data_IF_601284439150
#
_entry.id   IF_601284439150
#
_cell.length_a   1.000
_cell.length_b   1.000
_cell.length_c   1.000
_cell.angle_alpha   90.00
_cell.angle_beta   90.00
_cell.angle_gamma   90.00
#
_symmetry.space_group_name_H-M   'P 1'
#
loop_
_entity.id
_entity.type
_entity.pdbx_description
1 polymer ?
#
# COMPACT_ATOMS: atom_id res chain seq x y z
N UNK A 1 -34.08 -6.74 -8.85
CA UNK A 1 -33.73 -6.66 -7.41
C UNK A 1 -34.73 -7.66 -6.60
N UNK A 2 -34.78 -8.67 -6.27
CA UNK A 2 -35.69 -9.69 -5.11
C UNK A 2 -36.32 -9.10 -4.33
N UNK A 3 -37.31 -9.46 -4.01
CA UNK A 3 -37.72 -9.08 -2.03
C UNK A 3 -36.81 -8.98 -1.47
N UNK A 4 -36.38 -10.20 -1.30
CA UNK A 4 -35.31 -10.21 -0.30
C UNK A 4 -34.32 -9.05 0.09
N UNK A 5 -33.15 -8.89 -0.97
CA UNK A 5 -32.84 -7.39 -0.88
C UNK A 5 -33.80 -6.30 -0.34
N UNK A 6 -34.51 -6.02 -0.99
CA UNK A 6 -35.44 -5.35 -0.37
C UNK A 6 -35.89 -5.10 1.14
N UNK A 7 -35.40 -6.11 2.08
CA UNK A 7 -35.55 -5.81 3.51
C UNK A 7 -34.76 -5.91 4.04
N UNK A 8 -32.95 -6.41 3.60
CA UNK A 8 -32.09 -6.08 4.20
C UNK A 8 -31.76 -4.23 3.99
N UNK A 9 -31.70 -3.74 2.65
CA UNK A 9 -31.70 -2.21 2.72
C UNK A 9 -32.54 -1.23 3.85
N UNK A 10 -33.99 -2.03 4.17
CA UNK A 10 -35.01 -1.61 5.08
C UNK A 10 -34.52 -1.95 6.31
N UNK A 11 -33.80 -2.89 7.07
CA UNK A 11 -33.50 -2.94 7.93
C UNK A 11 -32.05 -2.35 8.34
N UNK A 12 -31.34 -2.17 7.23
CA UNK A 12 -29.99 -1.22 7.39
C UNK A 12 -31.13 0.37 7.57
N UNK A 13 -31.96 0.67 7.06
CA UNK A 13 -32.52 2.01 6.92
C UNK A 13 -33.31 2.69 8.52
N UNK A 14 -33.77 1.10 8.81
CA UNK A 14 -35.09 1.13 9.68
C UNK A 14 -34.17 1.50 11.39
N UNK A 15 -33.11 0.96 11.33
CA UNK A 15 -31.88 1.00 12.42
C UNK A 15 -30.93 2.09 12.39
N UNK A 16 -31.14 3.37 11.63
CA UNK A 16 -29.97 4.13 11.67
C UNK A 16 -28.59 3.98 11.10
N UNK A 17 -28.48 2.96 10.64
CA UNK A 17 -27.21 3.03 9.38
C UNK A 17 -27.15 3.69 8.87
N UNK A 18 -28.03 4.55 8.23
CA UNK A 18 -27.36 5.76 7.41
C UNK A 18 -28.00 7.23 8.21
N UNK A 19 -26.75 7.21 9.49
CA UNK A 19 -26.65 8.75 9.83
C UNK A 19 -25.41 9.14 9.14
N UNK A 20 -25.63 10.82 9.18
CA UNK A 20 -24.95 11.64 8.63
C UNK A 20 -23.52 11.56 9.24
N UNK A 21 -22.56 12.27 7.98
CA UNK A 21 -21.43 11.93 8.31
C UNK A 21 -20.34 12.55 9.54
N UNK A 22 -20.79 13.31 10.76
CA UNK A 22 -20.24 13.95 11.65
C UNK A 22 -20.36 13.55 12.73
N UNK A 23 -20.28 12.30 13.30
CA UNK A 23 -19.90 11.93 14.77
C UNK A 23 -18.75 10.82 14.39
N UNK A 24 -17.77 11.33 15.18
CA UNK A 24 -16.54 10.33 15.51
C UNK A 24 -16.76 8.60 15.96
N UNK A 25 -18.25 8.38 15.96
CA UNK A 25 -18.51 7.02 16.47
C UNK A 25 -18.01 5.98 15.43
N UNK A 26 -17.38 5.18 14.50
CA UNK A 26 -17.30 3.71 14.77
C UNK A 26 -16.99 3.61 13.18
N UNK A 27 -15.61 2.78 12.76
CA UNK A 27 -15.39 2.23 11.05
C UNK A 27 -16.54 1.55 11.42
N UNK A 28 -17.09 1.41 10.25
CA UNK A 28 -17.83 -0.32 9.96
C UNK A 28 -17.16 -0.98 9.15
N UNK A 29 -16.71 -2.43 9.34
CA UNK A 29 -15.53 -3.11 7.94
C UNK A 29 -16.15 -4.01 7.51
N UNK A 30 -16.97 -4.42 7.57
CA UNK A 30 -17.71 -5.47 6.77
C UNK A 30 -19.02 -6.18 6.65
N UNK A 31 -20.05 -5.97 6.41
CA UNK A 31 -21.22 -6.90 6.23
C UNK A 31 -20.97 -8.36 5.09
N UNK A 32 -20.95 -9.32 5.52
CA UNK A 32 -20.73 -10.21 4.81
C UNK A 32 -22.60 -11.06 5.20
N UNK A 33 -22.78 -11.85 3.83
CA UNK A 33 -23.99 -12.17 3.94
C UNK A 33 -24.03 -13.91 3.38
N UNK A 34 -24.21 -14.30 4.76
CA UNK A 34 -23.87 -15.98 4.51
C UNK A 34 -25.50 -16.73 3.72
N UNK A 35 -25.48 -17.23 2.38
CA UNK A 35 -26.78 -17.32 2.23
C UNK A 35 -26.83 -18.94 2.64
N UNK A 36 -26.12 -19.81 2.76
CA UNK A 36 -25.94 -21.21 3.56
C UNK A 36 -25.98 -21.75 4.67
N UNK A 37 -26.10 -20.62 5.70
CA UNK A 37 -26.53 -20.22 6.76
C UNK A 37 -27.48 -19.63 7.65
N UNK A 38 -27.91 -18.96 6.63
CA UNK A 38 -29.05 -17.72 7.22
C UNK A 38 -29.22 -16.79 8.50
N UNK A 39 -27.96 -16.33 8.09
CA UNK A 39 -27.48 -15.34 9.02
C UNK A 39 -27.16 -13.51 8.24
N UNK A 40 -26.86 -12.57 8.41
CA UNK A 40 -25.89 -11.73 8.56
C UNK A 40 -24.63 -11.79 9.73
N UNK A 41 -23.59 -11.29 9.07
CA UNK A 41 -22.35 -11.01 10.21
C UNK A 41 -21.87 -9.98 10.07
N UNK A 42 -21.67 -9.12 11.11
CA UNK A 42 -20.92 -7.92 10.87
C UNK A 42 -20.26 -7.51 12.69
N UNK A 43 -19.67 -6.56 11.97
CA UNK A 43 -18.68 -6.40 12.95
C UNK A 43 -18.35 -4.83 12.89
N UNK A 44 -18.61 -4.35 14.54
CA UNK A 44 -18.28 -2.86 14.47
C UNK A 44 -16.91 -2.60 15.32
N UNK A 45 -16.35 -1.95 14.79
CA UNK A 45 -14.52 -1.73 15.70
C UNK A 45 -14.75 -0.31 16.20
N UNK A 46 -14.86 -0.05 17.35
CA UNK A 46 -14.49 1.46 17.57
C UNK A 46 -12.94 1.40 18.68
N UNK A 47 -12.53 2.07 19.03
CA UNK A 47 -11.25 2.53 19.97
C UNK A 47 -10.67 1.28 20.78
N UNK A 48 -11.82 0.82 21.34
CA UNK A 48 -11.82 -0.18 22.83
C UNK A 48 -12.54 -1.25 22.80
N UNK A 49 -13.66 -1.18 21.55
CA UNK A 49 -14.18 -2.52 21.54
C UNK A 49 -14.64 -2.42 20.06
N UNK A 50 -14.55 -3.82 20.09
CA UNK A 50 -15.49 -5.13 18.68
C UNK A 50 -16.60 -5.38 19.38
N UNK A 51 -18.04 -5.08 18.84
CA UNK A 51 -18.86 -5.76 18.58
C UNK A 51 -19.61 -6.45 17.81
N UNK A 52 -19.77 -7.89 17.92
CA UNK A 52 -20.40 -8.74 16.56
C UNK A 52 -21.61 -8.78 16.88
N UNK A 53 -22.12 -8.80 15.78
CA UNK A 53 -23.48 -9.23 15.37
C UNK A 53 -23.69 -10.28 14.75
N UNK A 54 -24.42 -11.14 15.05
CA UNK A 54 -24.92 -12.64 13.81
C UNK A 54 -26.30 -12.53 14.22
N UNK A 55 -27.06 -12.03 13.26
CA UNK A 55 -28.25 -11.60 13.19
C UNK A 55 -29.20 -12.61 12.33
N UNK A 56 -29.93 -13.54 12.82
CA UNK A 56 -30.26 -15.08 12.11
C UNK A 56 -31.71 -14.79 11.61
N UNK A 57 -31.84 -15.13 10.36
CA UNK A 57 -33.08 -14.48 9.70
C UNK A 57 -34.73 -14.62 10.48
N UNK A 58 -34.46 -15.89 11.56
CA UNK A 58 -35.72 -15.69 12.76
C UNK A 58 -35.79 -14.29 13.83
N UNK A 59 -34.79 -13.60 12.98
CA UNK A 59 -34.79 -12.27 14.06
C UNK A 59 -34.12 -12.15 15.47
N UNK A 60 -34.01 -12.98 16.04
CA UNK A 60 -32.82 -13.51 16.76
C UNK A 60 -31.87 -12.47 16.71
N UNK A 61 -31.89 -11.52 17.99
CA UNK A 61 -30.24 -10.90 17.62
C UNK A 61 -29.22 -11.20 18.86
N UNK A 62 -28.32 -11.93 18.26
CA UNK A 62 -26.97 -11.78 19.15
C UNK A 62 -26.06 -11.16 19.31
N UNK A 63 -25.86 -10.14 20.14
CA UNK A 63 -25.03 -8.96 20.19
C UNK A 63 -23.67 -9.60 21.07
N UNK A 64 -23.04 -9.27 20.47
CA UNK A 64 -21.64 -10.15 21.61
C UNK A 64 -20.30 -8.72 21.56
N UNK A 65 -20.18 -8.42 22.60
CA UNK A 65 -18.72 -7.30 22.95
C UNK A 65 -17.58 -7.89 22.78
N UNK A 66 -16.36 -7.48 22.98
CA UNK A 66 -15.10 -7.78 22.88
C UNK A 66 -14.69 -8.62 24.48
N UNK A 67 -15.47 -8.21 25.14
CA UNK A 67 -15.81 -8.88 26.23
C UNK A 67 -16.32 -9.94 26.42
N UNK A 68 -17.90 -10.03 25.75
CA UNK A 68 -18.51 -11.24 25.31
C UNK A 68 -17.58 -12.50 24.24
N UNK A 69 -17.03 -12.23 23.54
CA UNK A 69 -15.74 -12.96 23.10
C UNK A 69 -15.17 -13.95 24.00
N UNK A 70 -14.60 -13.72 24.91
CA UNK A 70 -14.13 -14.12 26.10
C UNK A 70 -14.71 -15.12 27.20
N UNK A 71 -16.80 -14.46 26.55
CA UNK A 71 -17.26 -15.03 27.41
C UNK A 71 -18.26 -16.04 27.12
N UNK A 72 -18.19 -16.17 25.36
CA UNK A 72 -19.09 -17.41 24.90
C UNK A 72 -18.35 -18.33 24.39
N UNK A 73 -17.31 -18.84 24.35
CA UNK A 73 -16.72 -20.43 24.05
C UNK A 73 -16.05 -20.73 25.25
N UNK A 74 -16.48 -21.84 25.60
CA UNK A 74 -15.77 -22.73 26.71
C UNK A 74 -14.31 -23.32 26.09
N UNK A 75 -13.96 -23.17 25.13
CA UNK A 75 -13.21 -23.36 23.47
C UNK A 75 -12.56 -22.25 23.09
N UNK A 76 -11.19 -22.00 23.40
CA UNK A 76 -10.34 -21.09 23.15
C UNK A 76 -10.24 -21.07 21.48
N UNK A 77 -9.93 -22.09 21.04
CA UNK A 77 -9.71 -22.61 19.62
C UNK A 77 -10.60 -22.11 18.76
N UNK A 78 -12.20 -22.17 19.24
CA UNK A 78 -13.48 -21.45 18.13
C UNK A 78 -13.18 -20.17 18.79
N UNK A 79 -12.98 -19.70 19.85
CA UNK A 79 -12.76 -17.99 20.15
C UNK A 79 -11.54 -17.62 18.91
N UNK A 80 -10.30 -18.03 18.65
CA UNK A 80 -9.21 -17.81 17.96
C UNK A 80 -9.77 -17.91 16.25
N UNK A 81 -10.74 -19.06 15.71
CA UNK A 81 -11.13 -18.94 14.81
C UNK A 81 -11.88 -18.05 14.22
N UNK A 82 -12.64 -17.60 15.16
CA UNK A 82 -13.54 -16.05 14.76
C UNK A 82 -12.91 -15.02 14.37
N UNK A 83 -11.88 -14.47 15.50
CA UNK A 83 -10.63 -13.62 15.86
C UNK A 83 -9.88 -13.86 14.07
N UNK A 84 -9.60 -14.31 13.82
CA UNK A 84 -8.84 -14.70 12.78
C UNK A 84 -10.03 -14.25 11.59
N UNK A 85 -11.51 -14.75 11.55
CA UNK A 85 -12.07 -14.76 10.11
C UNK A 85 -12.17 -13.30 10.01
N UNK A 86 -12.24 -12.64 10.99
CA UNK A 86 -12.93 -11.09 11.25
C UNK A 86 -11.22 -10.42 11.00
N UNK A 87 -9.73 -10.65 10.66
CA UNK A 87 -8.82 -9.60 10.24
C UNK A 87 -7.73 -9.48 11.98
N UNK A 88 -8.29 -10.07 12.59
CA UNK A 88 -7.42 -10.30 13.78
C UNK A 88 -6.21 -10.73 14.66
N UNK A 89 -5.57 -10.98 13.49
CA UNK A 89 -4.82 -12.14 13.56
C UNK A 89 -3.64 -12.36 14.91
N UNK A 90 -3.29 -11.39 15.32
CA UNK A 90 -2.72 -10.72 16.39
C UNK A 90 -3.62 -11.28 18.07
N UNK A 91 -4.56 -11.07 18.08
CA UNK A 91 -5.31 -11.69 18.98
C UNK A 91 -5.80 -13.12 19.02
N UNK A 92 -6.02 -13.62 17.37
CA UNK A 92 -6.46 -15.06 16.91
C UNK A 92 -5.04 -15.50 17.84
N UNK A 93 -3.91 -15.14 17.28
CA UNK A 93 -2.92 -16.05 17.44
C UNK A 93 -2.47 -16.31 18.83
N UNK A 94 -2.43 -14.71 19.90
CA UNK A 94 -2.65 -15.26 21.35
C UNK A 94 -3.56 -16.13 21.84
N UNK A 95 -4.98 -16.27 21.34
CA UNK A 95 -5.83 -17.03 22.08
C UNK A 95 -5.73 -18.31 21.08
N UNK A 96 -4.90 -18.77 20.05
CA UNK A 96 -4.60 -20.26 19.56
C UNK A 96 -3.17 -20.79 20.40
N UNK A 97 -2.87 -19.90 21.13
CA UNK A 97 -1.68 -20.11 21.60
C UNK A 97 -2.01 -20.54 23.12
N UNK A 98 -3.12 -19.92 23.43
CA UNK A 98 -4.08 -20.50 25.37
C UNK A 98 -5.17 -22.00 24.65
N UNK A 99 -4.95 -22.34 23.57
CA UNK A 99 -5.75 -23.54 23.71
C UNK A 99 -4.77 -24.40 22.93
N UNK A 100 -3.46 -24.28 22.65
CA UNK A 100 -2.55 -25.33 22.36
C UNK A 100 -1.53 -25.33 23.99
N UNK A 101 -2.29 -24.57 24.74
CA UNK A 101 -1.36 -24.94 26.08
C UNK A 101 -1.79 -25.87 26.75
N UNK A 102 -3.57 -25.92 26.24
CA UNK A 102 -4.38 -26.55 26.90
C UNK A 102 -4.53 -27.88 26.03
N UNK A 103 -4.09 -28.61 24.93
CA UNK A 103 -4.15 -29.18 23.79
C UNK A 103 -3.30 -30.61 24.87
N UNK A 104 -4.22 -31.32 25.26
CA UNK A 104 -3.64 -32.64 25.28
C UNK A 104 -3.13 -33.57 24.65
N UNK A 105 -3.44 -33.60 23.54
CA UNK A 105 -3.19 -34.46 21.93
C UNK A 105 -2.11 -34.06 21.56
N UNK A 106 -0.85 -34.60 20.90
CA UNK A 106 0.01 -34.56 19.61
C UNK A 106 -0.96 -34.33 18.22
N UNK A 107 -1.71 -34.64 17.98
CA UNK A 107 -2.85 -34.05 17.02
C UNK A 107 -3.17 -33.27 16.78
N UNK A 108 -3.92 -32.71 18.34
CA UNK A 108 -4.94 -31.68 18.40
C UNK A 108 -3.10 -30.55 18.61
N UNK A 109 -2.61 -30.70 19.21
CA UNK A 109 -1.52 -29.36 19.02
C UNK A 109 -1.07 -29.58 17.28
N UNK A 110 -0.80 -30.30 16.40
CA UNK A 110 -0.54 -30.08 15.46
C UNK A 110 -1.62 -29.74 14.53
N UNK A 111 -2.94 -29.84 14.97
CA UNK A 111 -3.79 -28.99 13.68
C UNK A 111 -4.05 -27.45 14.48
N UNK A 112 -3.49 -26.98 15.56
CA UNK A 112 -3.38 -25.75 16.44
C UNK A 112 -2.27 -25.33 15.55
N UNK A 113 -0.91 -25.70 15.71
CA UNK A 113 0.08 -25.00 15.30
C UNK A 113 -0.30 -24.89 13.25
N UNK A 114 -0.50 -25.59 12.80
CA UNK A 114 -1.10 -25.50 11.32
C UNK A 114 -2.23 -24.20 11.28
N UNK A 115 -3.31 -23.83 12.23
CA UNK A 115 -3.96 -22.70 12.67
C UNK A 115 -3.02 -21.38 13.18
N UNK A 116 -1.96 -21.47 13.87
CA UNK A 116 -1.03 -20.59 13.93
C UNK A 116 -0.43 -20.00 12.84
N UNK A 117 0.24 -21.21 12.03
CA UNK A 117 1.29 -21.11 10.65
C UNK A 117 0.11 -20.04 9.41
N UNK A 118 -1.06 -20.37 9.50
CA UNK A 118 -2.20 -19.76 8.55
C UNK A 118 -2.36 -18.28 8.87
N UNK A 119 -2.08 -18.08 10.13
CA UNK A 119 -2.18 -16.78 10.58
C UNK A 119 -1.17 -15.22 10.30
N UNK A 120 0.01 -16.14 9.36
CA UNK A 120 1.26 -15.51 8.83
C UNK A 120 0.62 -14.05 8.03
N UNK A 121 -0.24 -14.40 6.96
CA UNK A 121 -0.30 -13.28 6.12
C UNK A 121 -1.31 -12.44 6.94
N UNK A 122 -1.92 -12.23 8.22
CA UNK A 122 -2.57 -11.43 8.82
C UNK A 122 -2.04 -10.42 9.84
N UNK A 123 -0.42 -10.96 10.49
CA UNK A 123 0.32 -11.05 11.10
C UNK A 123 0.95 -9.08 10.39
N UNK A 124 1.27 -8.20 10.96
CA UNK A 124 2.15 -7.08 10.20
C UNK A 124 3.32 -6.61 10.71
N UNK A 125 3.73 -7.08 12.28
CA UNK A 125 4.77 -7.40 13.28
C UNK A 125 5.77 -8.29 12.55
N UNK A 126 6.77 -7.31 12.33
CA UNK A 126 7.87 -8.32 12.11
C UNK A 126 8.28 -8.95 13.15
N UNK A 127 8.14 -8.24 14.50
CA UNK A 127 8.42 -9.27 15.50
C UNK A 127 8.13 -10.30 15.99
N UNK A 128 6.45 -10.13 15.52
CA UNK A 128 5.82 -11.60 15.76
C UNK A 128 5.72 -12.93 14.75
N UNK A 129 6.37 -12.23 13.81
CA UNK A 129 6.66 -13.14 12.72
C UNK A 129 7.85 -13.89 13.03
N UNK A 130 9.14 -13.02 13.05
CA UNK A 130 10.27 -13.48 13.81
C UNK A 130 10.10 -14.39 14.38
N UNK A 131 9.40 -14.22 15.84
CA UNK A 131 9.10 -15.48 16.82
C UNK A 131 8.04 -16.67 16.37
N UNK A 132 7.40 -16.47 15.17
CA UNK A 132 6.62 -17.42 14.25
C UNK A 132 8.01 -18.36 13.57
N UNK A 133 8.78 -17.67 12.67
CA UNK A 133 9.73 -18.04 11.97
C UNK A 133 10.59 -19.12 12.52
N UNK A 134 11.29 -18.73 13.84
CA UNK A 134 12.10 -19.46 14.94
C UNK A 134 11.17 -20.95 15.38
N UNK A 135 9.74 -20.63 15.50
CA UNK A 135 9.47 -21.78 15.92
C UNK A 135 8.96 -22.30 14.95
N UNK A 136 8.73 -22.03 13.61
CA UNK A 136 8.65 -22.96 12.48
C UNK A 136 9.36 -22.58 11.42
N UNK A 137 10.58 -23.56 11.64
CA UNK A 137 11.70 -22.98 10.65
C UNK A 137 11.11 -23.44 9.07
N UNK A 138 10.68 -24.78 9.01
CA UNK A 138 10.76 -25.08 8.01
C UNK A 138 9.07 -24.45 6.99
N UNK A 139 8.50 -23.90 7.64
CA UNK A 139 7.24 -23.16 6.79
C UNK A 139 7.54 -21.99 5.66
N UNK A 140 7.82 -22.31 4.61
CA UNK A 140 7.69 -21.70 3.77
C UNK A 140 6.69 -20.45 3.64
N UNK A 141 5.74 -20.26 3.84
CA UNK A 141 4.47 -19.28 4.53
C UNK A 141 4.85 -18.21 5.60
N UNK A 142 5.43 -18.53 6.65
CA UNK A 142 5.62 -18.19 7.58
C UNK A 142 6.78 -17.57 7.06
N UNK A 143 7.63 -17.68 6.59
CA UNK A 143 9.42 -16.65 5.91
C UNK A 143 8.77 -15.78 5.33
N UNK A 144 8.03 -16.37 4.43
CA UNK A 144 7.84 -15.30 3.19
C UNK A 144 6.33 -14.07 3.76
N UNK A 145 5.94 -14.26 4.86
CA UNK A 145 5.37 -13.24 5.34
C UNK A 145 6.02 -12.22 6.11
N UNK A 146 6.98 -13.11 6.99
CA UNK A 146 8.43 -12.14 7.71
C UNK A 146 9.09 -11.57 6.14
N UNK A 147 9.42 -11.67 5.72
CA UNK A 147 10.31 -11.21 4.17
C UNK A 147 8.87 -10.00 3.81
N UNK A 148 8.02 -10.43 3.89
CA UNK A 148 6.77 -9.00 3.34
C UNK A 148 6.85 -8.53 4.56
N UNK A 149 6.92 -8.12 5.63
CA UNK A 149 6.81 -7.07 6.74
C UNK A 149 8.09 -6.68 6.51
N UNK A 150 9.27 -7.17 6.11
CA UNK A 150 10.54 -6.22 6.40
C UNK A 150 10.28 -5.39 4.80
N UNK A 151 10.03 -5.75 4.35
CA UNK A 151 9.76 -4.83 2.71
C UNK A 151 8.89 -3.65 3.06
N UNK A 152 8.14 -3.90 4.07
CA UNK A 152 6.74 -2.84 4.59
C UNK A 152 8.20 -1.86 5.32
N UNK A 153 8.84 -2.21 6.06
CA UNK A 153 10.15 -1.45 6.87
C UNK A 153 11.18 -1.34 6.07
N UNK A 154 11.09 -1.06 4.73
CA UNK A 154 12.20 -1.09 3.85
C UNK A 154 13.84 -2.21 4.18
N UNK A 155 13.62 -3.03 4.45
CA UNK A 155 14.76 -3.94 4.91
C UNK A 155 14.59 -4.60 3.92
N UNK A 156 15.01 -4.41 2.62
CA UNK A 156 14.77 -5.25 1.55
C UNK A 156 16.09 -6.29 1.46
N UNK A 157 17.15 -5.91 1.89
CA UNK A 157 18.34 -7.22 1.79
C UNK A 157 17.72 -8.18 2.57
N UNK A 158 16.90 -8.11 3.90
CA UNK A 158 16.89 -8.87 4.72
C UNK A 158 15.06 -9.65 4.54
N UNK A 159 14.17 -9.21 3.50
CA UNK A 159 13.26 -9.66 3.23
C UNK A 159 13.94 -10.14 2.14
N UNK A 160 14.48 -9.90 1.23
CA UNK A 160 15.00 -10.88 -0.10
C UNK A 160 15.87 -12.35 0.29
N UNK A 161 16.21 -11.80 1.69
CA UNK A 161 16.61 -13.35 2.32
C UNK A 161 15.64 -14.11 3.05
N UNK A 162 14.77 -14.26 3.54
CA UNK A 162 13.69 -14.50 4.30
C UNK A 162 12.46 -15.16 2.94
N UNK A 163 12.63 -14.20 1.91
CA UNK A 163 11.90 -14.75 0.53
C UNK A 163 12.34 -15.82 -0.02
N UNK A 164 13.93 -15.72 0.10
CA UNK A 164 14.25 -16.69 -0.74
C UNK A 164 14.22 -17.96 -0.13
N UNK A 165 14.85 -17.72 1.20
CA UNK A 165 14.32 -19.09 2.02
C UNK A 165 13.05 -19.66 1.73
N UNK A 166 11.89 -18.95 1.78
CA UNK A 166 10.71 -19.53 1.66
C UNK A 166 10.45 -20.34 -0.33
N UNK A 167 11.05 -19.58 -0.82
CA UNK A 167 11.40 -20.76 -2.48
C UNK A 167 12.15 -21.54 -2.43
N UNK A 168 12.91 -21.37 -1.14
CA UNK A 168 13.68 -22.72 -1.58
C UNK A 168 13.08 -24.05 -0.44
N UNK A 169 12.82 -23.79 0.37
CA UNK A 169 11.34 -24.84 0.88
C UNK A 169 10.31 -25.08 0.19
N UNK A 170 9.76 -24.11 -0.76
CA UNK A 170 8.36 -24.35 -1.60
C UNK A 170 8.68 -24.13 -2.74
N UNK A 171 9.74 -24.46 -3.70
CA UNK A 171 9.85 -24.51 -5.08
C UNK A 171 8.88 -24.15 -6.11
N UNK A 172 8.35 -24.65 -6.07
CA UNK A 172 6.60 -24.44 -6.58
C UNK A 172 5.35 -23.06 -6.55
N UNK A 173 5.75 -22.97 -4.78
CA UNK A 173 5.09 -21.75 -4.46
C UNK A 173 5.47 -20.44 -5.67
N UNK A 174 4.89 -19.88 -6.65
CA UNK A 174 5.25 -18.63 -7.29
C UNK A 174 5.23 -17.60 -6.55
N UNK A 175 3.96 -17.21 -5.70
CA UNK A 175 3.89 -16.30 -4.48
C UNK A 175 5.45 -15.69 -4.03
N UNK A 176 6.32 -16.91 -4.02
CA UNK A 176 7.78 -16.90 -3.04
C UNK A 176 8.83 -16.17 -3.82
N UNK A 177 8.62 -16.82 -4.99
CA UNK A 177 9.89 -15.72 -6.41
C UNK A 177 9.12 -14.61 -6.88
N UNK A 178 7.68 -14.85 -6.86
CA UNK A 178 7.42 -13.07 -7.03
C UNK A 178 8.10 -12.05 -5.96
N UNK A 179 7.69 -12.69 -4.82
CA UNK A 179 8.18 -12.23 -3.43
C UNK A 179 9.71 -11.88 -3.50
N UNK A 180 10.64 -12.65 -3.72
CA UNK A 180 12.12 -12.03 -3.93
C UNK A 180 12.31 -11.50 -4.81
N UNK A 181 11.62 -11.34 -6.05
CA UNK A 181 11.80 -10.37 -7.36
C UNK A 181 11.75 -9.41 -7.22
N UNK A 182 10.16 -8.71 -6.56
CA UNK A 182 10.13 -7.47 -5.66
C UNK A 182 11.59 -6.99 -4.97
N UNK A 183 11.37 -7.67 -4.11
CA UNK A 183 12.53 -7.46 -2.66
C UNK A 183 14.03 -6.94 -3.67
N UNK A 184 14.72 -7.53 -4.40
CA UNK A 184 15.50 -7.56 -5.39
C UNK A 184 15.26 -6.57 -5.91
N UNK A 185 14.06 -5.92 -6.67
CA UNK A 185 13.97 -4.63 -7.33
C UNK A 185 14.06 -3.62 -6.78
N UNK A 186 13.24 -3.71 -5.37
CA UNK A 186 13.45 -2.97 -4.42
C UNK A 186 15.36 -2.48 -4.05
N UNK A 187 15.72 -3.09 -3.91
CA UNK A 187 17.63 -3.47 -3.21
C UNK A 187 17.96 -2.41 -4.64
N UNK A 188 17.69 -2.93 -5.87
CA UNK A 188 18.82 -2.40 -6.72
C UNK A 188 18.25 -0.92 -7.32
N UNK A 189 17.00 -0.99 -7.08
CA UNK A 189 16.61 0.62 -6.62
C UNK A 189 16.80 1.56 -5.94
N UNK A 190 17.27 1.30 -4.37
CA UNK A 190 17.89 1.79 -3.58
C UNK A 190 19.76 2.17 -3.72
N UNK A 191 19.98 1.26 -4.51
CA UNK A 191 21.33 1.44 -5.39
C UNK A 191 21.28 2.07 -6.02
N UNK A 192 20.23 2.34 -7.12
CA UNK A 192 20.36 3.52 -8.17
C UNK A 192 20.36 5.07 -7.48
N UNK A 193 19.07 4.62 -6.42
CA UNK A 193 19.31 6.44 -5.74
C UNK A 193 20.20 6.97 -5.19
N UNK A 194 21.12 5.56 -4.42
CA UNK A 194 23.03 5.81 -3.81
C UNK A 194 23.55 5.94 -4.60
N UNK A 195 23.11 6.43 -5.98
CA UNK A 195 24.51 6.33 -7.04
C UNK A 195 25.37 4.89 -7.21
N UNK A 196 24.88 3.73 -7.27
CA UNK A 196 25.64 2.70 -7.10
C UNK A 196 24.80 2.14 -8.32
N UNK A 197 25.36 2.35 -9.20
CA UNK A 197 24.72 1.62 -10.79
C UNK A 197 25.35 0.05 -11.20
N UNK A 198 26.48 0.02 -10.35
CA UNK A 198 27.42 -1.32 -10.87
C UNK A 198 26.89 -2.41 -9.90
N UNK A 199 26.03 -2.01 -8.43
CA UNK A 199 25.70 -2.90 -7.26
C UNK A 199 24.13 -3.32 -7.80
N UNK A 200 23.57 -2.43 -8.41
CA UNK A 200 21.82 -2.33 -9.21
C UNK A 200 22.22 -3.47 -10.36
N UNK A 201 23.06 -3.47 -11.16
CA UNK A 201 23.61 -4.52 -12.17
C UNK A 201 23.42 -5.75 -11.46
N UNK A 202 24.18 -5.93 -10.73
CA UNK A 202 25.17 -7.35 -9.80
C UNK A 202 23.53 -7.83 -9.15
N UNK A 203 22.77 -6.72 -8.68
CA UNK A 203 21.20 -7.25 -8.10
C UNK A 203 20.36 -7.93 -8.85
N UNK A 204 20.25 -6.92 -10.05
CA UNK A 204 19.21 -7.72 -11.52
C UNK A 204 19.66 -8.54 -11.97
N UNK A 205 21.02 -8.90 -12.19
CA UNK A 205 21.32 -10.16 -12.44
C UNK A 205 21.12 -11.32 -12.26
N UNK A 206 21.22 -11.43 -10.78
CA UNK A 206 20.75 -12.16 -9.69
C UNK A 206 18.92 -12.82 -9.60
N UNK A 207 18.07 -11.80 -10.29
CA UNK A 207 16.69 -11.93 -10.32
C UNK A 207 16.58 -13.20 -11.52
N UNK A 208 16.37 -14.20 -10.99
CA UNK A 208 16.11 -15.25 -11.97
C UNK A 208 15.00 -14.85 -12.77
N UNK A 209 15.23 -14.57 -14.46
CA UNK A 209 14.89 -14.54 -15.84
C UNK A 209 13.79 -15.07 -15.29
N UNK A 210 13.73 -16.42 -15.30
CA UNK A 210 12.96 -17.42 -15.16
C UNK A 210 11.61 -17.33 -14.11
N UNK A 211 11.25 -16.51 -13.50
CA UNK A 211 10.64 -16.49 -11.90
C UNK A 211 9.20 -16.14 -12.32
N UNK A 212 9.28 -14.89 -13.01
CA UNK A 212 7.97 -14.24 -13.75
C UNK A 212 7.95 -14.17 -15.26
N UNK A 213 9.06 -14.73 -15.66
CA UNK A 213 8.95 -14.52 -17.27
C UNK A 213 8.76 -16.14 -17.73
N UNK A 214 9.53 -17.17 -16.53
CA UNK A 214 9.16 -18.50 -17.22
C UNK A 214 7.91 -19.04 -16.98
N UNK A 215 6.86 -18.20 -15.82
CA UNK A 215 5.51 -18.68 -15.79
C UNK A 215 4.35 -17.73 -16.56
N UNK A 216 4.65 -16.40 -17.04
CA UNK A 216 4.36 -15.83 -18.26
C UNK A 216 4.35 -17.17 -19.78
N UNK A 217 5.86 -17.04 -19.87
CA UNK A 217 5.99 -17.91 -20.97
C UNK A 217 5.69 -19.15 -20.68
N UNK A 218 5.12 -19.86 -20.09
CA UNK A 218 4.14 -20.81 -20.10
C UNK A 218 2.81 -20.93 -20.22
N UNK A 219 2.61 -19.67 -19.81
CA UNK A 219 1.31 -19.46 -19.95
C UNK A 219 1.08 -19.47 -21.34
N UNK A 220 2.13 -18.67 -22.04
CA UNK A 220 2.27 -18.05 -23.54
C UNK A 220 2.60 -19.66 -24.21
N UNK A 221 3.25 -20.48 -23.77
CA UNK A 221 3.90 -21.59 -23.95
C UNK A 221 3.01 -23.14 -24.44
N UNK A 222 1.48 -22.82 -24.21
CA UNK A 222 0.36 -23.50 -24.60
C UNK A 222 0.13 -24.00 -25.54
N UNK A 223 -0.12 -24.90 -26.55
CA UNK A 223 -0.14 -25.27 -27.98
C UNK A 223 -1.47 -24.42 -28.20
N UNK A 224 -2.30 -23.71 -27.59
CA UNK A 224 -3.66 -22.66 -28.09
C UNK A 224 -2.27 -21.47 -28.01
N UNK A 225 -1.80 -21.22 -27.95
CA UNK A 225 -1.18 -19.51 -28.12
C UNK A 225 -0.67 -19.72 -29.23
N UNK A 226 0.57 -20.84 -29.45
CA UNK A 226 1.57 -20.44 -30.66
C UNK A 226 0.81 -21.02 -31.77
N UNK A 227 -0.64 -21.65 -32.10
CA UNK A 227 -1.71 -21.89 -32.77
C UNK A 227 -2.33 -20.21 -32.93
N UNK A 228 -2.50 -19.56 -32.22
CA UNK A 228 -3.33 -17.61 -32.08
C UNK A 228 -2.23 -16.99 -32.95
N UNK A 229 -0.57 -17.26 -32.52
CA UNK A 229 -0.06 -16.46 -33.06
C UNK A 229 0.70 -16.69 -34.30
N UNK A 230 0.74 -18.01 -35.29
CA UNK A 230 0.78 -18.46 -36.50
C UNK A 230 -0.54 -17.71 -37.58
N UNK A 231 -1.77 -17.63 -36.68
CA UNK A 231 -2.87 -16.69 -37.40
C UNK A 231 -3.13 -15.42 -37.25
N UNK A 232 -2.08 -14.81 -36.45
CA UNK A 232 -2.61 -13.50 -36.11
C UNK A 232 -1.21 -12.85 -37.15
N UNK A 233 -0.20 -13.18 -37.44
CA UNK A 233 0.93 -12.26 -38.07
C UNK A 233 1.44 -11.50 -37.43
N UNK A 234 2.49 -10.36 -38.27
CA UNK A 234 3.51 -10.01 -37.64
C UNK A 234 3.44 -8.36 -36.87
N UNK A 235 2.13 -8.54 -36.53
CA UNK A 235 1.43 -7.14 -36.08
C UNK A 235 1.08 -7.37 -34.30
N UNK A 236 1.35 -8.61 -34.48
CA UNK A 236 1.03 -9.18 -32.85
C UNK A 236 1.94 -9.55 -32.26
N UNK A 237 3.30 -9.82 -32.73
CA UNK A 237 4.59 -10.35 -32.22
C UNK A 237 4.69 -8.44 -31.27
N UNK A 238 4.51 -7.26 -31.59
CA UNK A 238 4.69 -6.50 -30.80
C UNK A 238 3.75 -6.33 -29.35
N UNK A 239 2.35 -6.73 -29.99
CA UNK A 239 1.82 -6.89 -28.41
C UNK A 239 2.09 -8.36 -27.21
N UNK A 240 2.96 -8.88 -27.48
CA UNK A 240 3.28 -10.01 -26.70
C UNK A 240 5.59 -9.59 -26.26
N UNK A 241 5.61 -8.51 -26.20
CA UNK A 241 7.50 -8.62 -25.42
C UNK A 241 6.80 -8.86 -24.03
N UNK A 242 7.44 -9.20 -23.58
CA UNK A 242 7.17 -9.90 -22.10
C UNK A 242 7.37 -8.84 -20.93
N UNK A 243 8.57 -7.81 -21.46
CA UNK A 243 8.57 -6.57 -20.51
C UNK A 243 7.95 -5.38 -20.89
N UNK A 244 7.03 -4.99 -22.08
CA UNK A 244 6.36 -4.77 -22.02
C UNK A 244 4.86 -5.13 -21.37
N UNK A 245 4.51 -6.42 -21.80
CA UNK A 245 3.60 -7.15 -21.03
C UNK A 245 3.21 -6.83 -19.65
N UNK A 246 4.58 -7.38 -18.44
CA UNK A 246 4.64 -7.20 -17.45
C UNK A 246 4.79 -5.40 -17.19
N UNK A 247 5.72 -4.74 -17.98
CA UNK A 247 5.77 -2.90 -17.59
C UNK A 247 4.34 -2.67 -17.80
N UNK A 248 3.08 -2.64 -18.68
CA UNK A 248 1.79 -2.34 -18.54
C UNK A 248 0.98 -2.82 -17.55
N UNK A 249 0.97 -4.43 -17.08
CA UNK A 249 0.72 -4.79 -15.94
C UNK A 249 0.42 -4.01 -14.78
N UNK A 250 1.95 -3.73 -14.49
CA UNK A 250 2.34 -3.30 -13.44
C UNK A 250 1.25 -1.35 -13.51
N UNK A 251 1.95 -1.20 -14.73
CA UNK A 251 1.01 0.59 -14.42
C UNK A 251 -0.32 0.14 -14.01
N UNK A 252 -0.87 -0.62 -15.10
CA UNK A 252 -2.60 -1.23 -14.81
C UNK A 252 -3.26 -1.31 -13.15
N UNK A 253 -1.70 -1.99 -12.90
CA UNK A 253 -1.67 -2.36 -11.17
C UNK A 253 -1.76 -1.11 -10.20
N UNK A 254 -1.29 0.20 -10.79
CA UNK A 254 -0.41 0.99 -9.83
C UNK A 254 0.81 1.20 -9.39
N UNK A 255 1.72 -0.04 -9.77
CA UNK A 255 3.06 -0.04 -9.68
C UNK A 255 3.91 0.49 -10.04
N UNK A 256 3.70 1.44 -10.31
CA UNK A 256 4.54 2.55 -11.23
C UNK A 256 6.21 2.26 -10.76
N UNK A 257 6.87 2.42 -9.91
CA UNK A 257 7.96 1.96 -9.07
C UNK A 257 8.77 0.77 -9.98
N UNK A 258 7.70 -0.54 -10.35
CA UNK A 258 8.33 -1.44 -10.55
C UNK A 258 8.14 -1.51 -11.97
N UNK A 259 6.93 -0.87 -12.58
CA UNK A 259 6.92 -0.66 -14.13
C UNK A 259 8.05 -0.11 -14.78
N UNK A 260 8.85 0.69 -14.29
CA UNK A 260 9.37 1.19 -14.68
C UNK A 260 10.75 0.82 -15.55
N UNK A 261 11.36 0.23 -14.80
CA UNK A 261 12.85 -1.05 -15.24
C UNK A 261 12.12 -2.44 -16.76
N UNK A 262 11.11 -2.66 -16.15
CA UNK A 262 10.26 -3.50 -17.40
C UNK A 262 10.34 -2.53 -18.68
N UNK A 263 9.76 -1.52 -18.45
CA UNK A 263 9.29 -0.71 -19.38
C UNK A 263 10.49 -0.05 -20.38
N UNK A 264 11.40 0.69 -19.58
CA UNK A 264 12.97 1.31 -19.69
C UNK A 264 13.41 -0.07 -21.12
N UNK A 265 13.49 -1.44 -19.92
CA UNK A 265 13.94 -2.68 -20.50
C UNK A 265 13.32 -2.72 -22.59
N UNK A 266 12.02 -2.64 -23.04
CA UNK A 266 11.00 -2.50 -23.52
C UNK A 266 11.37 -1.72 -24.29
N UNK A 267 12.20 -0.37 -24.12
CA UNK A 267 11.86 1.01 -25.10
C UNK A 267 13.34 0.43 -25.56
N UNK A 268 14.62 -0.09 -24.82
CA UNK A 268 15.74 -0.28 -25.99
C UNK A 268 15.83 -1.67 -26.84
N UNK A 269 14.33 -2.46 -26.48
CA UNK A 269 14.13 -3.26 -27.70
C UNK A 269 13.40 -2.12 -29.18
N UNK A 270 12.55 -1.40 -28.61
CA UNK A 270 11.43 -1.20 -29.56
C UNK A 270 11.26 0.12 -29.25
N UNK A 271 12.59 0.91 -29.27
CA UNK A 271 12.71 2.77 -29.26
C UNK A 271 12.09 3.23 -30.01
N UNK A 272 11.34 2.38 -30.79
CA UNK A 272 9.90 3.28 -31.92
C UNK A 272 8.72 3.15 -31.67
N UNK A 273 8.50 2.17 -30.86
CA UNK A 273 7.45 2.20 -30.27
C UNK A 273 6.26 2.67 -29.23
N UNK A 274 5.36 3.32 -30.06
CA UNK A 274 4.87 4.55 -28.95
C UNK A 274 3.89 3.52 -27.75
N UNK A 275 3.55 2.53 -27.95
CA UNK A 275 2.97 2.02 -26.45
C UNK A 275 3.57 2.20 -25.85
N UNK A 276 5.15 1.67 -25.67
CA UNK A 276 5.87 1.83 -24.41
C UNK A 276 6.23 2.99 -23.85
N UNK A 277 6.42 3.96 -24.77
CA UNK A 277 6.86 5.63 -24.56
C UNK A 277 5.35 6.09 -23.81
N UNK A 278 4.30 5.51 -23.94
CA UNK A 278 2.83 5.81 -23.26
C UNK A 278 3.03 5.29 -22.22
N UNK A 279 3.15 4.18 -21.83
CA UNK A 279 3.20 3.43 -20.64
C UNK A 279 4.92 3.75 -19.82
N UNK A 280 5.71 4.68 -20.19
CA UNK A 280 6.80 5.61 -19.33
C UNK A 280 5.94 6.46 -19.38
N UNK A 281 5.86 7.40 -19.77
CA UNK A 281 4.83 8.46 -19.79
C UNK A 281 4.23 8.41 -18.55
N UNK A 282 3.50 7.33 -18.40
CA UNK A 282 2.50 7.61 -16.99
C UNK A 282 3.62 6.91 -15.71
N UNK A 283 4.50 6.32 -15.61
CA UNK A 283 5.27 6.22 -14.82
C UNK A 283 5.74 7.60 -13.85
N UNK A 284 6.82 8.35 -15.27
CA UNK A 284 7.23 9.39 -15.51
C UNK A 284 6.21 10.41 -14.45
N UNK A 285 4.99 10.53 -15.28
CA UNK A 285 3.54 11.38 -14.61
C UNK A 285 3.57 11.10 -12.31
N UNK A 286 3.41 9.84 -12.76
CA UNK A 286 3.49 9.56 -11.32
C UNK A 286 4.91 9.61 -10.03
N UNK A 287 6.02 9.88 -10.60
CA UNK A 287 7.19 10.09 -10.14
C UNK A 287 7.05 11.84 -10.00
N UNK A 288 6.21 12.28 -10.90
CA UNK A 288 6.46 14.02 -10.81
C UNK A 288 7.56 14.10 -11.69
N UNK A 289 7.86 13.72 -12.70
CA UNK A 289 8.53 13.66 -14.13
C UNK A 289 8.46 14.35 -14.72
N UNK A 290 7.98 15.55 -14.98
CA UNK A 290 6.53 15.77 -16.14
C UNK A 290 7.59 16.13 -17.17
N UNK A 291 8.46 16.58 -17.48
CA UNK A 291 9.50 17.23 -18.29
C UNK A 291 9.70 16.12 -19.15
N UNK A 292 10.20 14.57 -18.90
CA UNK A 292 10.54 13.51 -19.34
C UNK A 292 8.93 12.77 -19.88
N UNK A 293 8.40 12.42 -18.99
CA UNK A 293 7.12 12.03 -19.17
C UNK A 293 6.25 13.02 -20.97
N UNK A 294 6.26 14.23 -21.18
CA UNK A 294 6.48 14.78 -22.47
C UNK A 294 7.26 14.76 -23.36
N UNK A 295 8.60 14.69 -22.93
CA UNK A 295 9.61 13.62 -23.59
C UNK A 295 9.16 12.24 -24.52
N UNK A 296 8.77 11.75 -23.69
CA UNK A 296 8.12 10.30 -23.86
C UNK A 296 6.63 10.05 -25.08
N UNK A 297 5.39 10.73 -24.65
CA UNK A 297 4.48 11.37 -25.11
C UNK A 297 5.11 11.99 -26.44
N UNK A 298 5.83 12.56 -26.92
CA UNK A 298 6.19 13.37 -28.52
C UNK A 298 6.53 12.36 -29.20
N UNK A 299 7.35 11.58 -28.78
CA UNK A 299 8.24 10.30 -29.53
C UNK A 299 6.48 9.08 -29.90
N UNK A 300 5.76 9.34 -29.10
CA UNK A 300 4.83 8.73 -29.35
C UNK A 300 3.58 9.02 -30.62
N UNK A 301 3.24 10.48 -30.86
CA UNK A 301 2.38 11.44 -31.36
C UNK A 301 2.99 11.51 -32.94
N UNK A 302 4.13 10.99 -33.24
CA UNK A 302 4.61 10.35 -35.19
C UNK A 302 3.65 9.89 -35.64
N UNK A 303 2.38 8.93 -35.08
CA UNK A 303 1.72 8.07 -36.16
C UNK A 303 0.25 8.52 -35.47
N UNK A 304 -1.11 8.87 -35.77
CA UNK A 304 -1.90 9.30 -34.93
C UNK A 304 -3.24 7.69 -35.12
N UNK A 305 -2.53 6.83 -36.08
CA UNK A 305 -2.70 5.53 -35.83
C UNK A 305 -2.36 4.89 -34.98
N UNK A 306 -1.14 4.90 -34.32
CA UNK A 306 -1.04 4.59 -33.03
C UNK A 306 -1.39 5.22 -31.55
N UNK A 307 -2.11 6.03 -31.90
CA UNK A 307 -2.71 6.43 -30.42
C UNK A 307 -3.56 5.43 -29.51
N UNK A 308 -3.20 4.66 -28.58
CA UNK A 308 -3.65 3.93 -27.34
C UNK A 308 -4.92 4.76 -27.06
N UNK A 309 -6.04 3.65 -26.49
CA UNK A 309 -6.85 4.06 -25.94
C UNK A 309 -7.57 5.37 -24.88
N UNK A 310 -6.15 5.29 -24.16
CA UNK A 310 -6.12 6.41 -23.08
C UNK A 310 -4.89 7.55 -23.13
N UNK A 311 -4.88 7.53 -24.64
CA UNK A 311 -4.09 9.27 -24.82
C UNK A 311 -4.85 10.52 -24.20
N UNK A 312 -5.94 10.64 -24.70
CA UNK A 312 -6.53 11.62 -23.62
C UNK A 312 -6.70 11.31 -22.68
N UNK A 313 -6.50 10.23 -21.82
CA UNK A 313 -6.53 10.89 -20.68
C UNK A 313 -5.11 10.68 -19.83
N UNK A 314 -4.11 10.39 -20.54
CA UNK A 314 -2.83 11.25 -20.27
C UNK A 314 -2.71 12.76 -20.43
N UNK A 315 -3.26 13.29 -21.37
CA UNK A 315 -3.96 14.27 -22.28
C UNK A 315 -4.55 15.39 -21.01
N UNK A 316 -5.71 14.90 -20.46
CA UNK A 316 -6.61 15.23 -19.42
C UNK A 316 -5.98 15.50 -17.65
N UNK A 317 -4.90 14.33 -17.80
CA UNK A 317 -3.97 14.68 -16.23
C UNK A 317 -2.62 15.62 -16.71
N UNK A 318 -2.46 15.63 -17.86
CA UNK A 318 -0.97 16.50 -17.65
C UNK A 318 -1.68 17.71 -17.79
N UNK A 319 -3.01 18.26 -17.96
CA UNK A 319 -3.46 19.24 -18.15
C UNK A 319 -4.14 19.67 -16.81
N UNK A 320 -4.77 18.95 -15.89
CA UNK A 320 -4.94 19.04 -14.43
C UNK A 320 -4.31 19.04 -13.64
N UNK A 321 -2.95 18.29 -14.22
CA UNK A 321 -1.24 18.53 -13.34
C UNK A 321 -0.90 20.13 -13.84
N UNK A 322 -0.45 20.85 -15.07
CA UNK A 322 0.15 21.61 -15.17
C UNK A 322 -0.98 22.95 -14.41
N UNK A 323 -1.91 22.73 -14.74
CA UNK A 323 -2.94 23.24 -14.03
C UNK A 323 -2.76 23.70 -12.37
N UNK A 324 -2.30 22.67 -11.94
CA UNK A 324 -2.41 22.65 -10.36
C UNK A 324 -0.82 23.29 -9.85
N UNK A 325 0.10 23.03 -10.56
CA UNK A 325 1.31 23.49 -10.72
C UNK A 325 1.62 25.39 -11.45
N UNK A 326 0.68 25.57 -12.03
CA UNK A 326 0.00 26.91 -12.21
C UNK A 326 -0.57 27.65 -11.20
N UNK A 327 -1.46 27.04 -10.19
CA UNK A 327 -2.00 27.24 -8.65
C UNK A 327 -0.50 27.36 -7.54
N UNK A 328 -0.11 26.51 -8.01
CA UNK A 328 1.28 26.33 -6.51
C UNK A 328 1.96 27.40 -6.70
N UNK A 329 2.36 27.76 -7.95
CA UNK A 329 3.13 28.75 -8.67
C UNK A 329 2.65 30.37 -8.24
N UNK A 330 1.19 30.63 -8.31
CA UNK A 330 0.22 31.84 -8.15
C UNK A 330 0.28 31.80 -6.07
N UNK A 331 0.28 30.69 -5.66
CA UNK A 331 0.09 30.46 -4.12
C UNK A 331 1.54 30.89 -3.62
N UNK A 332 2.36 30.78 -4.47
CA UNK A 332 3.93 31.06 -3.93
C UNK A 332 4.31 32.18 -4.06
N UNK A 333 4.43 33.16 -5.16
CA UNK A 333 4.04 34.69 -5.43
C UNK A 333 3.49 34.87 -4.60
N UNK A 334 1.78 34.57 -4.25
CA UNK A 334 0.86 35.27 -2.98
C UNK A 334 1.39 35.78 -2.07
N UNK A 335 2.33 34.03 -1.65
CA UNK A 335 3.16 34.58 -0.36
C UNK A 335 4.33 35.00 -0.12
N UNK A 336 5.23 35.38 -1.40
CA UNK A 336 6.28 36.01 -1.56
C UNK A 336 5.72 37.64 -1.52
N UNK A 337 4.77 38.13 -2.08
CA UNK A 337 4.13 39.52 -1.75
C UNK A 337 3.83 39.67 -0.51
N UNK A 338 2.93 38.41 0.08
CA UNK A 338 2.54 38.66 1.59
C UNK A 338 3.84 39.28 2.46
N UNK A 339 4.90 37.98 2.25
CA UNK A 339 6.07 38.22 2.85
C UNK A 339 6.66 39.87 3.31
N UNK A 340 6.41 39.99 1.58
CA UNK A 340 7.58 41.45 1.48
C UNK A 340 6.61 42.55 1.98
N UNK A 341 5.29 42.45 1.90
CA UNK A 341 4.35 43.67 3.29
C UNK A 341 4.53 43.60 4.29
N UNK A 342 4.56 42.47 5.02
CA UNK A 342 4.64 42.32 6.35
C UNK A 342 5.78 42.99 6.41
N UNK A 343 7.05 42.82 5.69
CA UNK A 343 8.59 43.12 5.89
C UNK A 343 8.53 44.83 5.76
N UNK A 344 7.63 45.08 4.90
CA UNK A 344 7.20 46.59 4.76
C UNK A 344 7.01 47.20 5.89
N UNK A 345 5.76 46.86 6.73
CA UNK A 345 4.92 47.31 7.41
C UNK A 345 6.22 47.03 8.95
N UNK A 346 7.10 45.71 8.96
CA UNK A 346 7.54 46.01 9.95
C UNK A 346 8.64 47.14 9.89
N UNK A 347 8.90 47.73 8.94
CA UNK A 347 10.07 48.77 8.94
C UNK A 347 9.49 49.96 9.02
N UNK A 348 8.53 49.83 8.93
CA UNK A 348 7.26 51.77 8.98
C UNK A 348 7.13 51.17 10.07
N UNK A 349 6.94 50.48 11.14
CA UNK A 349 7.20 50.53 12.23
C UNK A 349 7.86 50.56 13.57
N UNK A 350 9.08 50.22 12.87
CA UNK A 350 10.08 50.30 13.71
C UNK A 350 11.35 52.16 13.13
N UNK A 351 10.51 52.48 11.82
CA UNK A 351 10.60 53.60 11.67
C UNK A 351 9.94 54.52 12.28
N UNK A 352 8.68 54.41 13.17
CA UNK A 352 7.74 55.11 13.37
C UNK A 352 8.04 55.27 14.93
N UNK A 353 9.04 54.35 15.50
CA UNK A 353 9.45 54.28 16.66
C UNK A 353 9.95 55.43 17.25
N UNK A 354 9.59 56.28 18.42
CA UNK A 354 10.06 57.63 18.38
C UNK A 354 12.14 57.14 18.96
N UNK A 355 12.33 57.87 18.60
CA UNK A 355 14.06 57.72 19.12
C UNK A 355 14.11 57.68 20.83
N UNK A 356 14.68 56.30 20.76
CA UNK A 356 15.31 56.06 22.06
C UNK A 356 15.83 57.84 22.93
N UNK A 357 15.14 57.73 24.14
CA UNK A 357 15.45 59.49 24.35
C UNK A 357 17.06 58.98 25.09
N UNK A 358 17.66 60.14 25.20
CA UNK A 358 19.34 60.05 25.29
C UNK A 358 19.32 59.19 26.57
N UNK A 359 20.33 57.88 26.45
CA UNK A 359 19.99 57.02 27.63
C UNK A 359 21.23 57.83 28.15
N UNK A 360 20.48 58.47 29.88
CA UNK A 360 20.72 59.56 30.81
C UNK A 360 22.41 59.56 30.65
N UNK A 361 23.07 60.22 31.29
CA UNK A 361 24.12 59.71 31.45
C UNK A 361 24.48 59.17 32.61
N UNK A 362 25.35 58.01 32.82
CA UNK A 362 25.15 57.18 34.05
C UNK A 362 25.88 57.88 35.06
N UNK A 363 24.66 57.70 35.75
CA UNK A 363 24.74 58.85 37.30
C UNK A 363 26.19 58.53 38.11
N UNK A 364 26.85 59.34 38.40
CA UNK A 364 28.42 59.20 39.18
C UNK A 364 27.40 58.64 40.61
N UNK A 365 28.68 57.73 41.00
CA UNK A 365 27.89 57.34 42.32
C UNK A 365 28.53 58.32 43.34
N UNK A 366 27.16 58.71 43.98
CA UNK A 366 27.02 59.69 45.14
C UNK A 366 25.47 60.54 45.32
N UNK A 367 24.88 60.40 44.25
CA UNK A 367 23.71 61.45 44.23
C UNK A 367 22.53 60.60 44.64
N UNK A 368 21.72 61.09 45.79
CA UNK A 368 20.54 60.73 46.43
C UNK A 368 19.47 61.27 46.14
N UNK A 369 18.52 60.89 45.12
CA UNK A 369 17.19 61.60 45.08
C UNK A 369 16.16 61.54 45.85
N UNK A 370 15.64 61.87 47.02
CA UNK A 370 14.46 61.76 47.68
C UNK A 370 13.48 62.39 47.07
N UNK A 371 12.67 61.99 46.73
CA UNK A 371 11.34 62.02 45.87
C UNK A 371 9.98 61.61 47.29
N UNK A 372 9.37 62.78 47.51
CA UNK A 372 8.24 62.68 48.80
C UNK A 372 6.90 62.41 47.71
N UNK A 373 5.92 62.13 48.72
CA UNK A 373 4.63 61.68 48.08
C UNK A 373 3.62 62.78 48.67
N UNK A 374 2.78 63.57 47.70
CA UNK A 374 1.43 64.19 47.20
C UNK A 374 0.46 63.49 46.94
#
# INVERSE_FOLDING_TARGET
MTKRMLGVVLLAWLFGLAGSPTSEAGRFRRLSYAPERQYLEGAIVGEDRVSYYIVGMDGQEKCYDKRSIEVLSQNAEEDAAILARFGYGLEALKTYERALAAATSEAHRAALNEKIIALAPMLKETAVLEMLAARYPESGVVRYWLGRALMSERRYPEASRRMQEAAELEPRALEYRVGLAEARLWMAHEALLSQRPDEARAILSEIPYSARVDEAVRWLARDDFRARLDQAGSAALLEYDPYLFIGRYLVDSRHFVLAGPYLLAASERHPRDPVVHNYLAHVFLDHGRVADAEAEMAWGDGNPANHPPDAERLERLLESWRKHESQRAALEEQRRVASRRQEEQRRQVESAKPAEPPKEPPLQPGEIRITGPD
#
